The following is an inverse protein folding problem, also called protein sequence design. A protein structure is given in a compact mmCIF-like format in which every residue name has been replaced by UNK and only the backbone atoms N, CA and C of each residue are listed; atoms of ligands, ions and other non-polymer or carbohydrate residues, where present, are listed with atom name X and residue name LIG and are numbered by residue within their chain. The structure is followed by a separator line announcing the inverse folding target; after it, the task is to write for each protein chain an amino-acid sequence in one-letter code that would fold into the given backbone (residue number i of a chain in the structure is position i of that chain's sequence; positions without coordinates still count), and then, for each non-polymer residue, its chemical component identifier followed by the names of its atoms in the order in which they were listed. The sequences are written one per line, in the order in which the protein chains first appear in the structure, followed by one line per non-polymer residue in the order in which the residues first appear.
data_IF_099449252467
#
_entry.id   IF_099449252467
#
_cell.length_a   1.000
_cell.length_b   1.000
_cell.length_c   1.000
_cell.angle_alpha   90.00
_cell.angle_beta   90.00
_cell.angle_gamma   90.00
#
_symmetry.space_group_name_H-M   'P 1'
#
loop_
_entity.id
_entity.type
_entity.pdbx_description
1 polymer ?
#
# COMPACT_ATOMS: atom_id res chain seq x y z
N UNK A 1 -17.31 16.89 17.12
CA UNK A 1 -15.88 15.66 16.76
C UNK A 1 -16.94 14.03 16.38
N UNK A 2 -17.58 13.79 15.21
CA UNK A 2 -17.85 12.19 15.41
C UNK A 2 -16.76 11.34 15.55
N UNK A 3 -17.58 10.30 16.82
CA UNK A 3 -16.64 8.97 16.89
C UNK A 3 -16.22 8.61 15.29
N UNK A 4 -14.93 8.11 15.41
CA UNK A 4 -14.34 7.55 13.83
C UNK A 4 -15.11 6.28 13.91
N UNK A 5 -15.86 6.06 12.90
CA UNK A 5 -16.69 4.92 12.95
C UNK A 5 -16.01 3.46 12.54
N UNK A 6 -15.30 2.95 13.13
CA UNK A 6 -14.90 1.17 13.38
C UNK A 6 -15.39 0.99 12.01
N UNK A 7 -14.33 0.57 11.13
CA UNK A 7 -15.04 -0.27 10.13
C UNK A 7 -15.04 -1.75 10.14
N UNK A 8 -16.10 -2.46 9.26
CA UNK A 8 -16.31 -4.09 9.67
C UNK A 8 -14.93 -4.40 8.77
N UNK A 9 -14.52 -5.26 9.81
CA UNK A 9 -13.85 -6.35 9.79
C UNK A 9 -13.91 -7.05 8.50
N UNK A 10 -13.57 -8.08 7.51
CA UNK A 10 -12.21 -7.48 6.97
C UNK A 10 -12.42 -6.08 6.17
N UNK A 11 -11.09 -5.24 6.73
CA UNK A 11 -10.68 -4.13 5.67
C UNK A 11 -9.88 -4.13 5.16
N UNK A 12 -9.58 -3.43 3.31
CA UNK A 12 -8.23 -3.53 3.10
C UNK A 12 -8.11 -2.06 2.50
N UNK A 13 -6.83 -1.75 3.46
CA UNK A 13 -6.40 0.22 2.84
C UNK A 13 -5.37 -0.20 2.03
N UNK A 14 -5.35 0.40 0.88
CA UNK A 14 -4.51 0.74 -0.23
C UNK A 14 -4.60 2.22 -0.28
N UNK A 15 -3.06 2.61 -1.61
CA UNK A 15 -2.83 3.43 -1.53
C UNK A 15 -3.38 4.37 -3.02
N UNK A 16 -4.94 4.09 -3.30
CA UNK A 16 -5.61 4.21 -4.44
C UNK A 16 -5.35 5.18 -5.94
N UNK A 17 -5.55 6.04 -5.09
CA UNK A 17 -4.81 7.16 -6.26
C UNK A 17 -3.49 6.86 -6.99
N UNK A 18 -2.62 6.89 -6.03
CA UNK A 18 -0.61 6.25 -6.43
C UNK A 18 -1.18 4.99 -6.83
N UNK A 19 -1.66 4.19 -6.74
CA UNK A 19 -1.91 3.07 -7.84
C UNK A 19 -2.47 3.32 -8.86
N UNK A 20 -3.09 4.18 -8.92
CA UNK A 20 -3.89 4.31 -10.23
C UNK A 20 -2.76 4.86 -11.17
N UNK A 21 -1.97 6.08 -10.66
CA UNK A 21 -0.61 6.86 -11.44
C UNK A 21 0.43 5.89 -11.80
N UNK A 22 0.63 4.97 -10.77
CA UNK A 22 1.64 4.27 -11.40
C UNK A 22 1.20 3.34 -12.55
N UNK A 23 -0.17 2.67 -11.98
CA UNK A 23 -0.73 1.71 -13.30
C UNK A 23 -0.71 2.52 -14.63
N UNK A 24 -1.55 3.79 -14.82
CA UNK A 24 -1.78 4.20 -16.13
C UNK A 24 -0.76 4.97 -16.51
N UNK A 25 0.37 5.27 -16.06
CA UNK A 25 1.71 5.95 -16.42
C UNK A 25 2.30 4.96 -16.88
N UNK A 26 2.61 3.90 -16.78
CA UNK A 26 3.60 2.66 -16.82
C UNK A 26 3.10 1.81 -17.91
N UNK A 27 1.11 1.95 -18.22
CA UNK A 27 0.77 1.30 -19.16
C UNK A 27 0.88 2.38 -20.64
N UNK A 28 0.84 2.97 -20.33
CA UNK A 28 1.17 4.39 -20.90
C UNK A 28 2.26 4.52 -21.91
N UNK A 29 3.14 4.57 -20.74
CA UNK A 29 4.70 4.75 -21.17
C UNK A 29 4.87 3.10 -21.77
N UNK A 30 4.54 1.75 -21.61
CA UNK A 30 4.74 0.44 -22.24
C UNK A 30 4.28 0.74 -23.42
N UNK A 31 2.70 1.22 -23.77
CA UNK A 31 2.85 1.27 -25.13
C UNK A 31 2.93 2.15 -25.89
N UNK A 32 3.42 3.17 -25.52
CA UNK A 32 3.87 4.33 -26.25
C UNK A 32 5.36 3.91 -27.13
N UNK A 33 6.48 3.14 -25.62
CA UNK A 33 7.85 2.58 -26.57
C UNK A 33 7.68 1.29 -27.30
N UNK A 34 6.82 0.93 -26.92
CA UNK A 34 5.96 -0.51 -28.15
C UNK A 34 5.83 0.15 -29.56
N UNK A 35 4.77 1.02 -29.24
CA UNK A 35 4.48 1.36 -30.97
C UNK A 35 5.24 2.45 -31.91
N UNK A 36 6.69 3.08 -30.89
CA UNK A 36 7.63 3.77 -31.36
C UNK A 36 8.66 2.66 -32.12
N UNK A 37 8.99 1.76 -31.19
CA UNK A 37 10.02 0.28 -31.63
C UNK A 37 9.39 -0.34 -32.87
N UNK A 38 8.39 -0.52 -33.20
CA UNK A 38 7.73 -1.01 -34.25
C UNK A 38 7.87 -0.18 -35.41
N UNK A 39 7.47 1.09 -35.28
CA UNK A 39 6.95 2.04 -36.43
C UNK A 39 8.87 2.44 -37.01
N UNK A 40 9.71 2.28 -36.14
CA UNK A 40 10.99 2.41 -36.82
C UNK A 40 11.38 1.64 -37.99
N UNK A 41 11.12 1.72 -38.75
CA UNK A 41 11.55 1.00 -40.12
C UNK A 41 13.52 0.55 -39.81
N UNK A 42 14.35 1.27 -39.66
CA UNK A 42 15.40 1.70 -39.20
C UNK A 42 16.20 0.58 -38.20
N UNK A 43 15.18 -0.02 -37.11
CA UNK A 43 15.57 -0.97 -36.43
C UNK A 43 15.70 -2.56 -36.20
N UNK A 44 16.82 -2.93 -36.47
CA UNK A 44 16.75 -4.48 -36.41
C UNK A 44 15.73 -5.24 -35.57
N UNK A 45 15.02 -6.51 -35.93
CA UNK A 45 14.64 -7.25 -35.04
C UNK A 45 15.40 -7.27 -33.08
N UNK A 46 16.15 -7.38 -33.06
CA UNK A 46 16.68 -7.56 -31.48
C UNK A 46 16.45 -6.08 -30.88
N UNK A 47 17.02 -5.22 -31.36
CA UNK A 47 16.58 -3.66 -30.83
C UNK A 47 15.68 -3.29 -30.72
N UNK A 48 14.00 -3.65 -31.46
CA UNK A 48 13.03 -3.83 -31.44
C UNK A 48 12.53 -4.78 -30.11
N UNK A 49 13.13 -5.59 -29.98
CA UNK A 49 12.91 -6.78 -28.94
C UNK A 49 13.55 -5.81 -28.11
N UNK A 50 15.02 -5.52 -27.33
CA UNK A 50 14.95 -5.01 -26.38
C UNK A 50 14.58 -3.81 -25.66
N UNK A 51 13.74 -2.86 -26.90
CA UNK A 51 12.87 -1.49 -26.23
C UNK A 51 11.74 -1.98 -25.65
N UNK A 52 10.78 -3.30 -25.91
CA UNK A 52 9.81 -3.88 -25.57
C UNK A 52 10.49 -4.33 -24.08
N UNK A 53 10.94 -5.07 -24.12
CA UNK A 53 11.44 -5.48 -23.44
C UNK A 53 12.10 -4.96 -22.01
N UNK A 54 12.70 -3.76 -22.34
CA UNK A 54 13.17 -2.81 -21.30
C UNK A 54 11.83 -2.03 -20.71
N UNK A 55 11.15 -1.58 -21.68
CA UNK A 55 9.94 -1.14 -21.98
C UNK A 55 8.88 -1.95 -20.87
N UNK A 56 8.58 -3.39 -20.98
CA UNK A 56 8.07 -4.40 -19.80
C UNK A 56 8.82 -4.43 -18.44
N UNK A 57 9.65 -4.29 -18.47
CA UNK A 57 10.59 -4.33 -17.24
C UNK A 57 10.27 -3.10 -16.02
N UNK A 58 10.00 -2.15 -16.76
CA UNK A 58 9.86 -0.54 -16.22
C UNK A 58 8.40 -0.90 -15.89
N UNK A 59 7.54 -1.30 -16.80
CA UNK A 59 5.80 -1.73 -16.48
C UNK A 59 5.85 -2.51 -15.32
N UNK A 60 6.49 -3.65 -15.48
CA UNK A 60 6.54 -4.86 -13.87
C UNK A 60 7.15 -3.80 -12.59
N UNK A 61 8.11 -3.10 -12.79
CA UNK A 61 8.80 -2.30 -11.47
C UNK A 61 7.28 -1.63 -10.97
N UNK A 62 6.54 -1.00 -12.09
CA UNK A 62 5.45 0.13 -11.25
C UNK A 62 4.38 -0.71 -11.17
N UNK A 63 4.34 -2.06 -11.20
CA UNK A 63 3.02 -2.57 -10.86
C UNK A 63 3.47 -3.43 -9.50
N UNK A 64 5.03 -3.67 -9.36
CA UNK A 64 5.30 -4.09 -8.17
C UNK A 64 5.34 -2.66 -6.91
N UNK A 65 6.01 -1.69 -7.43
CA UNK A 65 5.26 -0.19 -6.63
C UNK A 65 4.06 -0.13 -5.63
N UNK A 66 3.38 -0.59 -7.22
CA UNK A 66 1.32 -0.43 -6.51
C UNK A 66 1.05 -1.32 -5.96
N UNK A 67 1.64 -2.73 -5.10
CA UNK A 67 1.20 -3.95 -4.42
C UNK A 67 0.79 -3.57 -3.42
N UNK A 68 1.68 -2.31 -2.77
CA UNK A 68 1.29 -2.20 -1.28
C UNK A 68 -0.12 -2.02 -0.38
N UNK A 69 -0.25 -2.64 0.75
CA UNK A 69 -2.00 -3.12 1.05
C UNK A 69 -1.29 -3.34 2.74
N UNK A 70 -2.54 -2.63 3.19
CA UNK A 70 -2.83 -3.12 4.32
C UNK A 70 -4.19 -3.69 4.61
N UNK A 71 -4.14 -4.98 5.16
CA UNK A 71 -5.33 -6.22 5.53
C UNK A 71 -5.95 -5.66 6.52
N UNK A 72 -6.80 -5.40 7.42
CA UNK A 72 -7.18 -5.86 8.91
C UNK A 72 -8.52 -6.87 9.13
N UNK A 73 -8.40 -8.07 9.76
CA UNK A 73 -9.13 -8.66 9.94
C UNK A 73 -9.26 -9.31 11.30
N UNK A 74 -10.03 -10.01 12.17
CA UNK A 74 -10.66 -10.22 13.28
C UNK A 74 -9.36 -10.41 14.10
N UNK A 75 -8.21 -11.75 13.48
CA UNK A 75 -7.37 -11.90 13.92
C UNK A 75 -5.93 -10.96 14.38
N UNK A 76 -5.81 -10.00 13.16
CA UNK A 76 -4.99 -8.88 13.10
C UNK A 76 -4.72 -7.93 11.81
N UNK A 77 -3.43 -7.49 11.43
CA UNK A 77 -2.98 -6.81 10.20
C UNK A 77 -1.83 -7.65 9.68
N UNK A 78 -1.95 -7.85 8.36
CA UNK A 78 -1.33 -8.33 7.45
C UNK A 78 -0.61 -7.16 6.39
N UNK A 79 0.18 -6.51 6.93
CA UNK A 79 1.05 -5.63 6.14
C UNK A 79 2.03 -6.05 5.12
N UNK A 80 1.50 -5.76 3.55
CA UNK A 80 2.48 -5.97 1.99
C UNK A 80 3.04 -4.38 1.96
N UNK A 81 4.45 -4.96 1.90
CA UNK A 81 5.01 -3.84 1.38
C UNK A 81 5.88 -4.24 0.20
N UNK A 82 6.44 -3.50 -0.63
CA UNK A 82 6.86 -3.86 -1.72
C UNK A 82 7.87 -4.83 -1.44
N UNK A 83 8.50 -5.11 -1.27
CA UNK A 83 9.87 -6.03 -0.18
C UNK A 83 9.27 -7.12 0.71
N UNK A 84 8.54 -7.07 1.61
CA UNK A 84 8.28 -7.93 2.43
C UNK A 84 6.90 -7.91 3.13
N UNK A 85 6.25 -8.92 3.39
CA UNK A 85 4.99 -8.95 3.93
C UNK A 85 4.83 -9.37 5.30
N UNK A 86 4.45 -8.80 6.59
CA UNK A 86 4.29 -8.73 7.84
C UNK A 86 3.32 -9.55 8.52
N UNK A 87 2.19 -10.29 9.19
CA UNK A 87 1.62 -10.55 9.79
C UNK A 87 1.33 -9.90 11.35
N UNK A 88 0.72 -9.11 11.69
CA UNK A 88 1.03 -8.84 12.98
C UNK A 88 -0.20 -9.06 13.69
N UNK A 89 -0.17 -9.62 15.02
CA UNK A 89 -1.54 -9.98 15.74
C UNK A 89 -1.56 -8.29 16.46
N UNK A 90 -3.58 -8.19 16.87
CA UNK A 90 -3.85 -6.82 17.49
C UNK A 90 -2.77 -6.32 18.50
N UNK A 91 -2.16 -7.54 19.59
CA UNK A 91 -1.72 -7.02 20.99
C UNK A 91 -0.04 -6.55 20.53
N UNK A 92 0.26 -6.94 19.44
CA UNK A 92 1.80 -6.14 18.98
C UNK A 92 1.25 -5.13 18.34
N UNK A 93 0.79 -4.35 18.16
CA UNK A 93 0.05 -3.10 17.56
C UNK A 93 -0.18 -2.24 18.40
N UNK A 94 1.21 -1.65 19.34
CA UNK A 94 0.48 -0.29 20.10
C UNK A 94 0.25 0.92 19.79
N UNK A 95 1.03 1.58 18.85
CA UNK A 95 0.34 2.63 17.91
C UNK A 95 0.17 2.49 16.73
N UNK A 96 -0.66 3.65 15.93
CA UNK A 96 -0.78 3.81 14.33
C UNK A 96 -0.23 5.58 14.54
N UNK A 97 1.04 5.82 13.58
CA UNK A 97 0.95 6.76 13.62
C UNK A 97 1.26 7.72 12.08
N UNK A 98 1.08 8.97 11.84
CA UNK A 98 0.79 9.13 10.78
C UNK A 98 0.89 10.73 10.77
N UNK A 99 2.35 11.49 11.18
CA UNK A 99 2.58 12.31 11.73
C UNK A 99 2.77 13.65 10.34
N UNK A 100 2.57 14.77 10.57
CA UNK A 100 2.86 15.85 9.49
C UNK A 100 4.28 15.88 8.55
N UNK A 101 4.10 15.73 7.49
CA UNK A 101 5.53 15.16 6.33
C UNK A 101 5.92 13.25 6.21
N UNK A 102 5.05 12.69 7.12
CA UNK A 102 5.11 11.01 6.81
C UNK A 102 4.64 10.72 5.46
N UNK A 103 5.86 10.04 4.62
CA UNK A 103 5.55 9.89 3.42
C UNK A 103 4.52 8.56 4.01
N UNK A 104 3.73 7.45 4.48
CA UNK A 104 3.27 6.23 4.98
C UNK A 104 2.47 6.28 6.50
N UNK A 105 1.63 5.46 6.70
CA UNK A 105 1.75 5.01 8.51
C UNK A 105 2.72 4.28 8.84
N UNK A 106 3.82 4.38 10.17
CA UNK A 106 3.93 3.76 10.84
C UNK A 106 3.48 3.10 12.31
N UNK A 107 3.30 2.01 11.53
CA UNK A 107 2.79 1.10 13.30
C UNK A 107 4.12 0.96 14.31
N UNK A 108 4.21 1.35 15.57
CA UNK A 108 4.88 1.05 16.78
C UNK A 108 4.66 0.00 17.30
N UNK A 109 5.53 -1.08 17.43
CA UNK A 109 5.11 -2.68 17.78
C UNK A 109 5.76 -2.40 19.31
N UNK A 110 5.50 -3.45 20.08
CA UNK A 110 5.59 -3.97 21.41
C UNK A 110 6.70 -4.88 21.42
N UNK A 111 7.37 -5.03 20.20
CA UNK A 111 9.05 -5.42 20.52
C UNK A 111 9.93 -4.15 20.53
N UNK A 112 9.54 -2.92 20.19
CA UNK A 112 10.23 -1.77 20.62
C UNK A 112 10.47 -1.07 18.94
N UNK A 113 10.18 -2.06 18.01
CA UNK A 113 10.55 -1.56 16.45
C UNK A 113 9.35 -0.63 16.01
N UNK A 114 9.38 0.26 14.89
CA UNK A 114 8.23 0.55 14.02
C UNK A 114 8.28 0.22 12.61
N UNK A 115 7.56 -0.30 12.58
CA UNK A 115 7.07 -0.80 11.20
C UNK A 115 6.58 -0.09 10.15
N UNK A 116 7.39 0.62 8.88
CA UNK A 116 6.31 1.01 7.81
C UNK A 116 5.23 0.36 7.55
N UNK A 117 4.13 0.79 7.20
CA UNK A 117 3.32 0.24 6.38
C UNK A 117 2.52 1.23 5.34
N UNK A 118 3.33 0.79 3.99
CA UNK A 118 3.24 1.84 3.05
C UNK A 118 2.05 1.29 2.12
N UNK A 119 0.64 0.68 2.61
CA UNK A 119 -0.73 0.42 2.50
C UNK A 119 -1.27 2.05 2.56
N UNK A 120 -1.12 2.83 3.34
CA UNK A 120 -1.70 4.04 3.52
C UNK A 120 -0.78 5.05 3.56
N UNK A 121 -0.49 5.74 2.29
CA UNK A 121 0.32 7.20 2.30
C UNK A 121 -0.91 8.12 1.65
N UNK A 122 -0.23 9.40 1.96
CA UNK A 122 -0.60 10.84 2.10
C UNK A 122 -0.11 11.45 0.48
N UNK A 123 0.61 11.13 0.00
CA UNK A 123 0.90 11.42 -1.04
C UNK A 123 0.17 12.49 -1.82
N UNK A 124 -0.48 11.95 -3.10
CA UNK A 124 -1.46 13.11 -4.03
C UNK A 124 -3.29 12.95 -3.11
N UNK A 125 -3.25 11.62 -1.88
CA UNK A 125 -4.61 11.22 -1.09
C UNK A 125 -4.51 11.81 -0.23
N UNK A 126 -3.82 13.36 0.61
CA UNK A 126 -3.88 13.58 2.06
C UNK A 126 -5.09 12.74 3.12
N UNK A 127 -6.40 13.80 2.23
CA UNK A 127 -7.13 13.20 3.70
C UNK A 127 -7.54 11.73 3.77
N UNK A 128 -7.63 11.66 2.38
CA UNK A 128 -7.66 9.81 2.51
C UNK A 128 -6.65 9.09 3.57
N UNK A 129 -6.11 9.33 3.05
CA UNK A 129 -4.31 8.53 4.32
C UNK A 129 -5.18 8.87 6.00
N UNK A 130 -5.25 9.96 6.32
CA UNK A 130 -5.75 10.42 7.47
C UNK A 130 -7.10 10.16 7.90
N UNK A 131 -8.11 9.61 6.98
CA UNK A 131 -9.24 9.07 7.58
C UNK A 131 -8.87 7.24 7.76
N UNK A 132 -7.84 7.03 6.29
CA UNK A 132 -7.27 4.93 6.68
C UNK A 132 -6.49 4.97 8.27
N UNK A 133 -5.67 6.11 8.35
CA UNK A 133 -4.91 6.16 9.44
C UNK A 133 -5.75 6.12 11.05
N UNK A 134 -6.50 6.91 10.72
CA UNK A 134 -7.81 6.93 11.84
C UNK A 134 -8.71 5.41 12.03
N UNK A 135 -9.12 4.97 10.92
CA UNK A 135 -9.67 3.75 11.20
C UNK A 135 -8.61 2.99 11.30
N UNK A 136 -7.60 3.03 11.40
CA UNK A 136 -6.54 1.52 11.48
C UNK A 136 -6.12 1.80 12.82
N UNK A 137 -6.42 3.24 13.25
CA UNK A 137 -6.31 3.00 14.93
C UNK A 137 -7.31 3.24 15.70
N UNK A 138 -8.72 3.44 15.61
CA UNK A 138 -9.62 2.83 15.91
C UNK A 138 -9.72 1.15 15.93
N UNK A 139 -9.64 0.83 14.89
CA UNK A 139 -9.22 -0.88 15.41
C UNK A 139 -7.91 -1.59 16.41
N UNK A 140 -7.08 -1.04 15.69
CA UNK A 140 -6.22 -1.24 16.92
C UNK A 140 -6.00 -1.11 18.58
N UNK A 141 -6.82 0.33 18.66
CA UNK A 141 -7.47 0.53 20.15
C UNK A 141 -8.53 -0.59 20.47
N UNK A 142 -9.30 -0.72 19.43
CA UNK A 142 -10.64 -1.73 19.67
C UNK A 142 -10.12 -3.16 19.91
N UNK A 143 -8.95 -3.92 19.37
CA UNK A 143 -8.87 -4.86 19.61
C UNK A 143 -7.55 -4.59 20.32
N UNK A 144 -6.69 -4.30 20.84
CA UNK A 144 -5.40 -4.21 21.12
C UNK A 144 -5.44 -3.77 22.84
N UNK A 145 -6.75 -3.51 23.59
CA UNK A 145 -6.97 -3.08 24.51
C UNK A 145 -7.77 -4.29 24.95
N UNK A 146 -6.88 -5.67 25.62
CA UNK A 146 -8.19 -6.91 25.90
C UNK A 146 -9.30 -7.00 25.78
N UNK A 147 -9.74 -7.52 25.14
CA UNK A 147 -11.28 -7.81 24.74
C UNK A 147 -11.60 -8.82 25.42
N UNK A 148 -11.49 -8.57 27.15
CA UNK A 148 -11.85 -9.84 28.43
C UNK A 148 -13.37 -9.94 27.44
N UNK A 149 -13.62 -11.35 26.45
CA UNK A 149 -14.94 -12.19 26.43
C UNK A 149 -15.54 -12.46 27.98
N UNK A 150 -16.24 -11.29 28.35
CA UNK A 150 -17.87 -11.98 29.17
C UNK A 150 -17.42 -13.42 29.14
N UNK A 151 -17.36 -14.47 29.71
CA UNK A 151 -17.95 -15.74 29.67
C UNK A 151 -18.93 -15.89 29.85
N UNK A 152 -20.09 -16.18 28.96
CA UNK A 152 -21.38 -17.02 29.21
C UNK A 152 -21.13 -17.82 29.34
#
# INVERSE_FOLDING_TARGET
MSPATTPALPVTFRPGRTRAVLLTLGVLMFVVVTAVALMLERLGPGERLSFVFTAAILLTILVLLSRPKIVADDEGVTVVNITRTRRLAWAEILKVNLRPGDPWVFLDLSDGTSLPALGIQPGIAKESAIRDARALRALAENHGTGTEQPKD
#
